data_IF_625308448710
#
_entry.id   IF_625308448710
#
_cell.length_a   1.000
_cell.length_b   1.000
_cell.length_c   1.000
_cell.angle_alpha   90.00
_cell.angle_beta   90.00
_cell.angle_gamma   90.00
#
_symmetry.space_group_name_H-M   'P 1'
#
loop_
_entity.id
_entity.type
_entity.pdbx_description
1 polymer ?
#
# COMPACT_ATOMS: atom_id res chain seq x y z
N UNK A 1 -16.24 -3.88 4.95
CA UNK A 1 -14.66 -3.67 4.70
C UNK A 1 -14.61 -3.00 3.64
N UNK A 2 -14.43 -1.83 3.23
CA UNK A 2 -14.66 -0.97 2.17
C UNK A 2 -13.81 -0.95 0.93
N UNK A 3 -14.43 -0.78 -0.11
CA UNK A 3 -13.41 -1.07 -1.74
C UNK A 3 -12.16 0.41 -1.29
N UNK A 4 -12.75 1.39 -1.12
CA UNK A 4 -11.55 2.63 -0.70
C UNK A 4 -10.86 2.34 0.13
N UNK A 5 -10.05 1.14 0.46
CA UNK A 5 -8.69 1.17 1.52
C UNK A 5 -7.81 1.27 0.45
N UNK A 6 -7.60 0.43 -0.86
CA UNK A 6 -6.41 0.62 -1.43
C UNK A 6 -6.41 2.32 -1.56
N UNK A 7 -7.86 3.16 -1.75
CA UNK A 7 -7.02 4.57 -2.35
C UNK A 7 -6.89 4.72 -1.11
N UNK A 8 -7.37 5.06 0.36
CA UNK A 8 -6.97 5.90 1.70
C UNK A 8 -5.77 5.24 1.86
N UNK A 9 -5.31 4.05 1.78
CA UNK A 9 -3.66 4.57 1.89
C UNK A 9 -3.03 4.70 0.77
N UNK A 10 -3.20 4.75 -0.69
CA UNK A 10 -1.98 5.22 -1.05
C UNK A 10 -2.43 6.48 -1.31
N UNK A 11 -3.01 7.36 -0.73
CA UNK A 11 -3.40 8.54 -0.26
C UNK A 11 -2.57 9.08 0.80
N UNK A 12 -2.25 8.06 1.83
CA UNK A 12 -1.48 8.02 3.10
C UNK A 12 -0.25 8.22 2.64
N UNK A 13 0.27 7.20 1.47
CA UNK A 13 1.72 7.04 1.54
C UNK A 13 1.64 8.29 0.26
N UNK A 14 1.07 9.25 -0.55
CA UNK A 14 1.21 10.19 -1.10
C UNK A 14 1.63 11.29 -0.72
N UNK A 15 0.82 11.53 0.59
CA UNK A 15 1.29 12.59 1.55
C UNK A 15 2.43 12.31 2.57
N UNK A 16 2.80 11.43 2.07
CA UNK A 16 4.19 10.95 3.01
C UNK A 16 5.05 11.06 2.07
N UNK A 17 5.13 10.93 0.55
CA UNK A 17 6.28 11.61 -0.38
C UNK A 17 6.34 12.62 -0.55
N UNK A 18 5.13 13.29 -0.77
CA UNK A 18 5.08 14.59 -0.51
C UNK A 18 5.58 15.28 0.41
N UNK A 19 6.16 14.57 1.61
CA UNK A 19 6.86 15.40 3.08
C UNK A 19 8.28 14.91 2.73
N UNK A 20 8.35 14.09 1.37
CA UNK A 20 9.61 13.19 1.33
C UNK A 20 10.23 12.10 2.33
N UNK A 21 8.88 11.40 2.91
CA UNK A 21 9.23 10.36 3.88
C UNK A 21 8.90 9.60 2.85
N UNK A 22 10.11 8.14 3.04
CA UNK A 22 9.43 7.29 2.70
C UNK A 22 9.49 5.89 3.38
N UNK A 23 8.45 5.40 4.15
CA UNK A 23 8.23 4.33 4.95
C UNK A 23 9.26 3.04 5.37
N UNK A 24 9.50 2.25 4.04
CA UNK A 24 9.72 1.43 3.48
C UNK A 24 9.32 -0.22 3.97
N UNK A 25 8.66 -0.38 5.10
CA UNK A 25 7.74 -1.25 5.46
C UNK A 25 6.04 -1.20 5.01
N UNK A 26 5.56 -0.67 4.25
CA UNK A 26 3.98 -0.44 3.49
C UNK A 26 3.71 -2.06 3.51
N UNK A 27 3.25 -2.77 4.32
CA UNK A 27 2.25 -3.77 4.27
C UNK A 27 1.26 -4.14 5.37
N UNK A 28 0.70 -4.99 4.91
CA UNK A 28 -1.13 -4.29 5.59
C UNK A 28 -1.16 -4.51 7.13
N UNK A 29 -0.16 -5.55 7.81
CA UNK A 29 -0.01 -5.40 9.32
C UNK A 29 0.23 -3.84 9.47
N UNK A 30 0.79 -2.90 8.73
CA UNK A 30 1.03 -1.40 9.38
C UNK A 30 -0.10 -0.82 8.65
N UNK A 31 -1.20 -1.51 8.58
CA UNK A 31 -2.29 -0.67 7.84
C UNK A 31 -3.59 -0.72 8.98
N UNK A 32 -3.72 0.08 9.65
CA UNK A 32 -4.52 0.06 10.80
C UNK A 32 -5.76 1.02 10.20
N UNK A 33 -6.92 0.27 10.74
CA UNK A 33 -8.75 1.17 10.45
C UNK A 33 -9.02 1.58 12.09
N UNK A 34 -9.61 2.42 12.32
CA UNK A 34 -10.36 2.50 13.68
C UNK A 34 -11.46 1.52 13.84
N UNK A 35 -11.51 0.54 14.43
CA UNK A 35 -13.04 -0.39 14.28
C UNK A 35 -13.59 0.39 15.58
N UNK A 36 -15.00 0.98 14.93
CA UNK A 36 -16.31 0.82 15.96
C UNK A 36 -16.27 -0.75 16.83
N UNK A 37 -15.93 -1.30 17.24
CA UNK A 37 -16.48 -2.34 17.93
C UNK A 37 -17.89 -1.85 19.08
N UNK A 38 -19.12 -1.78 18.57
CA UNK A 38 -20.04 -0.85 18.96
C UNK A 38 -20.50 -1.28 20.16
N UNK A 39 -20.08 -0.22 21.50
CA UNK A 39 -20.98 -0.09 22.49
C UNK A 39 -22.47 0.12 21.78
N UNK A 40 -23.30 -0.47 21.80
CA UNK A 40 -24.42 -0.30 21.38
C UNK A 40 -25.13 0.64 22.77
N UNK A 41 -25.74 1.64 22.71
CA UNK A 41 -25.74 2.26 23.63
C UNK A 41 -27.27 2.59 22.89
N UNK A 42 -28.37 2.42 23.77
CA UNK A 42 -29.95 1.90 23.29
C UNK A 42 -29.91 3.22 23.29
N UNK A 43 -31.25 3.82 22.18
CA UNK A 43 -31.67 5.48 22.16
C UNK A 43 -30.40 6.48 21.78
N UNK A 44 -29.67 6.09 21.58
CA UNK A 44 -28.31 7.32 20.61
C UNK A 44 -28.64 6.73 18.95
N UNK A 45 -28.81 7.99 18.43
CA UNK A 45 -28.56 8.15 16.99
C UNK A 45 -26.76 7.55 16.62
N UNK A 46 -26.78 6.51 15.90
CA UNK A 46 -25.53 6.02 15.28
C UNK A 46 -24.72 7.39 14.57
N UNK A 47 -24.13 8.46 15.18
CA UNK A 47 -23.21 8.93 14.17
C UNK A 47 -22.52 8.16 13.81
N UNK A 48 -22.54 7.93 12.35
CA UNK A 48 -21.56 7.45 11.73
C UNK A 48 -20.48 8.17 11.37
N UNK A 49 -19.28 8.34 12.41
CA UNK A 49 -18.16 8.58 12.33
C UNK A 49 -17.29 8.01 11.18
N UNK A 50 -17.15 8.49 9.82
CA UNK A 50 -16.24 7.86 9.39
C UNK A 50 -15.21 7.36 9.53
N UNK A 51 -14.76 5.94 9.14
CA UNK A 51 -13.70 5.41 9.72
C UNK A 51 -12.71 5.73 9.71
N UNK A 52 -11.21 6.18 10.49
CA UNK A 52 -10.03 6.80 10.23
C UNK A 52 -9.08 5.67 10.14
N UNK A 53 -8.39 6.08 9.24
CA UNK A 53 -7.03 4.90 8.58
C UNK A 53 -5.58 5.53 9.14
N UNK A 54 -5.00 4.89 9.34
CA UNK A 54 -3.36 4.51 10.11
C UNK A 54 -2.66 3.83 9.12
N UNK A 55 -1.38 4.67 8.77
CA UNK A 55 -0.25 4.44 8.41
C UNK A 55 0.31 4.35 10.01
N UNK A 56 1.17 3.08 10.48
CA UNK A 56 1.78 2.92 11.68
C UNK A 56 3.44 2.33 11.27
N UNK A 57 4.26 2.35 11.96
CA UNK A 57 5.63 2.05 12.60
C UNK A 57 6.26 2.26 11.59
N UNK A 58 7.18 3.63 11.99
CA UNK A 58 7.79 3.94 11.15
C UNK A 58 9.71 4.10 11.26
N UNK A 59 9.46 3.00 12.08
CA UNK A 59 10.96 2.69 12.71
C UNK A 59 12.01 2.34 11.21
N UNK A 60 11.89 2.49 10.52
CA UNK A 60 12.25 2.38 9.05
C UNK A 60 12.06 3.34 7.84
N UNK A 61 11.56 4.19 8.21
CA UNK A 61 11.11 5.39 7.61
C UNK A 61 12.34 5.80 7.73
N UNK A 62 13.00 6.96 6.21
CA UNK A 62 13.70 7.83 5.91
C UNK A 62 12.73 8.92 5.53
N UNK A 63 13.39 9.77 5.86
CA UNK A 63 13.03 11.35 5.51
C UNK A 63 14.28 12.14 5.01
N UNK A 64 14.07 11.98 4.06
CA UNK A 64 15.05 13.63 3.06
C UNK A 64 14.94 14.91 3.28
N UNK A 65 15.87 15.30 3.08
CA UNK A 65 15.46 17.34 3.14
C UNK A 65 14.98 17.45 2.07
N UNK A 66 13.96 18.84 2.01
CA UNK A 66 13.18 19.59 1.31
C UNK A 66 14.41 19.84 0.18
N UNK A 67 15.59 20.37 0.84
CA UNK A 67 16.56 21.26 0.05
C UNK A 67 17.60 19.70 -0.43
N UNK A 68 18.10 18.73 -0.19
CA UNK A 68 18.50 17.48 -1.06
C UNK A 68 18.20 17.40 -2.66
N UNK A 69 19.28 17.33 -3.48
CA UNK A 69 18.62 16.97 -5.13
C UNK A 69 18.26 15.45 -4.69
N UNK A 70 16.99 15.94 -5.74
CA UNK A 70 15.99 14.64 -5.74
C UNK A 70 17.22 13.29 -6.00
N UNK A 71 17.99 13.24 -6.88
CA UNK A 71 18.55 12.33 -7.32
C UNK A 71 19.45 10.83 -6.27
N UNK A 72 19.24 12.16 -5.28
CA UNK A 72 20.35 11.46 -4.14
C UNK A 72 20.01 11.19 -3.03
N UNK A 73 18.42 10.92 -3.52
CA UNK A 73 17.31 10.31 -2.54
C UNK A 73 17.00 9.41 -2.73
N UNK A 74 18.04 8.30 -2.21
CA UNK A 74 18.44 6.91 -2.23
C UNK A 74 18.53 6.30 -1.10
N UNK A 75 17.86 4.77 -1.34
CA UNK A 75 18.78 3.56 0.15
C UNK A 75 19.39 2.40 -0.58
N UNK A 76 20.28 1.44 0.02
CA UNK A 76 20.87 0.43 -0.34
C UNK A 76 20.19 -0.59 0.48
N UNK A 77 19.91 -1.68 0.01
CA UNK A 77 19.18 -3.19 0.53
C UNK A 77 18.18 -2.91 1.44
N UNK A 78 17.57 -3.97 1.97
CA UNK A 78 16.82 -3.92 3.27
C UNK A 78 17.06 -2.92 4.83
N UNK A 79 16.03 -2.49 5.24
CA UNK A 79 16.28 -1.74 6.54
C UNK A 79 16.85 -2.62 7.94
N UNK A 80 16.89 -3.80 7.36
CA UNK A 80 17.15 -4.77 8.56
C UNK A 80 18.12 -5.95 7.85
N UNK A 81 19.00 -6.50 8.30
CA UNK A 81 19.81 -7.92 7.49
C UNK A 81 18.93 -8.74 7.40
N UNK A 82 19.32 -9.17 5.90
CA UNK A 82 18.61 -10.32 4.98
C UNK A 82 18.63 -11.33 5.83
N UNK A 83 19.03 -12.05 7.00
CA UNK A 83 18.59 -12.93 7.96
C UNK A 83 17.48 -12.73 8.63
N UNK A 84 17.53 -11.51 8.82
CA UNK A 84 15.73 -10.47 9.61
C UNK A 84 15.06 -10.00 8.98
N UNK A 85 15.51 -9.75 7.76
CA UNK A 85 14.10 -9.06 6.74
C UNK A 85 12.98 -9.86 6.48
N UNK A 86 12.16 -10.42 6.78
CA UNK A 86 10.97 -11.10 6.21
C UNK A 86 9.81 -10.65 5.18
N UNK A 87 9.62 -9.76 4.72
CA UNK A 87 9.18 -8.97 3.85
C UNK A 87 9.43 -9.34 2.65
N UNK A 88 8.43 -9.66 1.79
CA UNK A 88 8.71 -9.65 0.09
C UNK A 88 9.79 -8.43 -0.18
N UNK A 89 10.85 -8.36 -1.08
CA UNK A 89 12.00 -7.59 -1.28
C UNK A 89 11.26 -6.96 -2.80
N UNK A 90 11.40 -5.27 -3.16
CA UNK A 90 10.86 -5.29 -4.39
C UNK A 90 12.10 -5.34 -5.33
N UNK A 91 12.45 -5.70 -6.28
CA UNK A 91 13.19 -6.56 -7.01
C UNK A 91 14.72 -5.71 -6.93
N UNK A 92 14.49 -4.40 -6.89
CA UNK A 92 15.28 -3.13 -6.69
C UNK A 92 16.34 -3.14 -5.53
N UNK A 93 15.69 -3.65 -4.51
CA UNK A 93 16.24 -3.75 -3.00
C UNK A 93 17.19 -5.41 -3.11
N UNK A 94 16.76 -6.08 -4.10
CA UNK A 94 17.54 -7.24 -3.92
C UNK A 94 19.21 -6.67 -4.46
N UNK A 95 19.22 -5.59 -5.03
CA UNK A 95 20.34 -5.04 -5.55
C UNK A 95 21.37 -4.57 -4.51
N UNK A 96 22.33 -4.28 -4.87
CA UNK A 96 23.66 -3.95 -4.22
C UNK A 96 23.99 -2.10 -4.25
N UNK A 97 22.98 -1.43 -5.30
CA UNK A 97 23.28 -0.65 -5.80
C UNK A 97 21.63 -0.02 -5.51
N UNK A 98 22.65 1.90 -5.09
CA UNK A 98 21.16 2.37 -4.73
C UNK A 98 19.87 2.92 -5.33
N UNK A 99 18.52 2.79 -4.66
CA UNK A 99 17.62 2.86 -4.99
C UNK A 99 16.47 3.65 -4.58
N UNK A 100 15.71 3.99 -5.59
CA UNK A 100 14.63 5.05 -5.30
C UNK A 100 14.04 4.35 -3.99
N UNK A 101 13.30 4.85 -2.67
CA UNK A 101 12.45 4.13 -1.91
C UNK A 101 11.06 4.98 -1.90
N UNK A 102 10.81 5.45 -2.50
CA UNK A 102 9.65 5.93 -3.22
C UNK A 102 8.99 4.92 -4.08
N UNK A 103 9.91 4.76 -4.80
CA UNK A 103 9.21 3.67 -5.58
C UNK A 103 9.31 2.00 -5.06
N UNK A 104 10.16 2.13 -4.26
CA UNK A 104 9.63 0.73 -3.69
C UNK A 104 8.77 0.44 -2.66
N UNK A 105 8.03 1.64 -1.71
CA UNK A 105 6.80 2.12 -0.98
C UNK A 105 5.77 1.56 -1.95
N UNK A 106 5.85 2.23 -3.14
CA UNK A 106 4.42 2.19 -4.32
C UNK A 106 4.57 0.08 -4.64
N UNK A 107 5.49 -0.28 -4.60
CA UNK A 107 5.44 -1.38 -4.92
C UNK A 107 4.71 -2.21 -3.84
N UNK A 108 5.59 -2.01 -2.67
CA UNK A 108 5.10 -2.66 -1.47
C UNK A 108 3.52 -2.35 -1.39
N UNK A 109 3.03 -1.23 -1.66
CA UNK A 109 1.32 -0.53 -1.48
C UNK A 109 0.73 -1.60 -2.64
N UNK A 110 1.30 -1.71 -3.35
CA UNK A 110 0.69 -2.53 -4.80
C UNK A 110 0.47 -3.98 -4.48
N UNK A 111 1.65 -4.68 -4.09
CA UNK A 111 1.74 -5.83 -4.29
C UNK A 111 0.71 -6.33 -3.21
N UNK A 112 0.76 -5.39 -1.97
CA UNK A 112 -0.36 -5.66 -0.31
C UNK A 112 -1.76 -5.50 -0.78
N UNK A 113 -2.25 -4.82 -1.65
CA UNK A 113 -3.72 -4.41 -1.94
C UNK A 113 -3.85 -5.35 -3.30
N UNK A 114 -3.48 -6.08 -3.89
CA UNK A 114 -3.54 -6.95 -5.36
C UNK A 114 -4.27 -8.32 -4.60
N UNK A 115 -3.43 -9.06 -3.31
CA UNK A 115 -3.84 -9.85 -2.62
C UNK A 115 -5.20 -9.84 -2.28
N UNK A 116 -5.79 -7.93 -1.54
CA UNK A 116 -6.66 -8.50 -1.05
C UNK A 116 -7.62 -7.76 -2.12
N UNK A 117 -7.60 -7.80 -3.16
CA UNK A 117 -8.81 -7.05 -3.86
C UNK A 117 -8.70 -8.35 -5.19
N UNK A 118 -7.76 -9.30 -5.51
CA UNK A 118 -8.23 -9.93 -6.06
C UNK A 118 -9.55 -10.73 -6.61
N UNK A 119 -9.90 -11.19 -5.28
CA UNK A 119 -11.57 -11.65 -5.93
C UNK A 119 -12.73 -10.66 -6.47
N UNK A 120 -12.25 -9.66 -6.11
CA UNK A 120 -12.77 -8.55 -7.24
C UNK A 120 -12.62 -8.08 -8.40
N UNK A 121 -11.83 -8.65 -9.60
CA UNK A 121 -10.87 -8.87 -10.29
C UNK A 121 -11.95 -8.44 -11.25
N UNK A 122 -12.98 -9.68 -11.48
CA UNK A 122 -14.08 -9.78 -12.48
C UNK A 122 -15.18 -8.51 -12.37
N UNK A 123 -15.54 -7.68 -10.78
CA UNK A 123 -16.30 -6.61 -11.16
C UNK A 123 -15.55 -5.50 -11.25
N UNK A 124 -14.52 -5.04 -11.12
CA UNK A 124 -13.55 -4.11 -10.98
C UNK A 124 -12.21 -3.93 -11.53
N UNK A 125 -12.01 -4.21 -12.60
CA UNK A 125 -10.22 -4.93 -13.28
C UNK A 125 -9.75 -3.35 -13.54
N UNK A 126 -10.11 -2.31 -13.17
CA UNK A 126 -9.30 -1.13 -13.28
C UNK A 126 -8.48 -0.90 -12.16
N UNK A 127 -8.95 -1.11 -10.97
CA UNK A 127 -8.15 -1.29 -10.02
C UNK A 127 -6.88 -2.35 -9.65
N UNK A 128 -7.02 -3.50 -10.60
CA UNK A 128 -6.21 -3.95 -10.48
C UNK A 128 -4.78 -3.85 -11.51
N UNK A 129 -5.60 -3.60 -12.29
CA UNK A 129 -4.60 -2.33 -13.27
C UNK A 129 -3.92 -1.47 -13.18
N UNK A 130 -3.93 -1.21 -12.33
CA UNK A 130 -3.49 0.07 -11.38
C UNK A 130 -2.34 -0.63 -10.08
N UNK A 131 -2.83 -1.31 -9.62
CA UNK A 131 -2.09 -1.92 -8.53
C UNK A 131 -0.89 -2.96 -9.04
N UNK A 132 -1.26 -3.76 -10.54
CA UNK A 132 -0.16 -4.23 -11.12
C UNK A 132 0.85 -3.09 -11.71
N UNK A 133 0.51 -1.84 -11.90
CA UNK A 133 1.63 -1.16 -12.66
C UNK A 133 2.03 -0.68 -11.64
N UNK A 134 1.64 -0.11 -10.48
CA UNK A 134 2.13 0.07 -9.35
C UNK A 134 3.05 -1.00 -8.68
N UNK A 135 3.42 -2.19 -8.94
CA UNK A 135 3.95 -3.39 -8.30
C UNK A 135 4.71 -4.06 -9.84
N UNK A 136 5.03 -3.07 -10.46
CA UNK A 136 5.67 -3.76 -11.70
C UNK A 136 7.53 -3.84 -11.72
N UNK A 137 7.83 -4.65 -11.56
CA UNK A 137 9.61 -4.58 -11.91
C UNK A 137 10.53 -3.76 -11.87
N UNK A 138 10.52 -3.08 -13.00
CA UNK A 138 11.02 -2.12 -13.00
C UNK A 138 10.41 -0.62 -12.50
N UNK A 139 11.44 -0.01 -11.68
CA UNK A 139 10.65 1.02 -10.46
C UNK A 139 10.67 2.38 -11.52
N UNK A 140 11.31 2.58 -12.56
CA UNK A 140 10.69 3.66 -13.77
C UNK A 140 9.45 3.41 -13.90
N UNK A 141 9.21 2.19 -14.85
CA UNK A 141 7.68 2.22 -15.02
C UNK A 141 6.40 2.36 -13.77
N UNK A 142 6.85 2.35 -12.95
CA UNK A 142 5.85 2.33 -11.96
C UNK A 142 5.36 3.77 -11.57
N UNK A 143 3.78 3.49 -11.65
CA UNK A 143 3.46 5.14 -11.24
C UNK A 143 4.00 5.88 -9.71
N UNK A 144 3.76 6.98 -9.72
CA UNK A 144 3.86 7.59 -8.29
C UNK A 144 2.74 7.13 -7.25
N UNK A 145 2.83 7.51 -6.01
CA UNK A 145 1.98 7.07 -5.08
C UNK A 145 0.61 7.86 -5.40
N UNK A 146 0.90 9.45 -5.92
CA UNK A 146 0.07 10.78 -6.40
C UNK A 146 -0.71 10.20 -8.06
N UNK A 147 0.14 9.77 -8.42
CA UNK A 147 -0.39 9.23 -9.57
C UNK A 147 -1.68 8.15 -9.71
N UNK A 148 -1.17 7.08 -8.86
CA UNK A 148 -1.71 6.22 -8.64
C UNK A 148 -3.40 6.67 -7.87
N UNK A 149 -3.44 7.31 -6.85
CA UNK A 149 -4.16 8.05 -5.79
C UNK A 149 -5.33 8.54 -7.12
N UNK A 150 -4.62 9.38 -7.98
CA UNK A 150 -5.77 9.85 -8.88
C UNK A 150 -6.39 9.06 -10.09
N UNK A 151 -5.41 7.98 -10.28
CA UNK A 151 -6.03 7.12 -11.46
C UNK A 151 -7.03 5.91 -10.59
N UNK A 152 -6.75 5.76 -9.18
CA UNK A 152 -8.42 5.18 -8.59
C UNK A 152 -9.01 5.83 -8.03
N UNK A 153 -9.22 7.52 -8.14
CA UNK A 153 -10.36 8.41 -7.81
C UNK A 153 -10.90 8.29 -9.20
N UNK A 154 -10.42 8.35 -9.78
CA UNK A 154 -11.11 8.31 -11.76
C UNK A 154 -11.82 6.96 -11.34
N UNK A 155 -11.37 5.78 -10.86
CA UNK A 155 -12.29 4.68 -11.30
C UNK A 155 -13.47 4.80 -10.37
N UNK A 156 -12.70 5.37 -8.70
CA UNK A 156 -13.88 5.31 -7.89
C UNK A 156 -15.41 5.99 -8.30
N UNK A 157 -15.43 7.10 -9.05
CA UNK A 157 -16.36 8.29 -9.49
C UNK A 157 -17.05 7.90 -9.74
N UNK A 158 -16.44 6.68 -10.83
CA UNK A 158 -17.93 5.88 -12.23
C UNK A 158 -18.31 4.75 -11.45
N UNK A 159 -17.93 4.48 -10.51
CA UNK A 159 -18.45 2.92 -9.85
C UNK A 159 -19.94 3.15 -8.69
N UNK A 160 -20.85 2.57 -8.82
CA UNK A 160 -22.45 2.41 -8.48
C UNK A 160 -21.55 2.33 -7.09
N UNK A 161 -22.83 2.72 -6.09
CA UNK A 161 -21.99 2.64 -4.82
C UNK A 161 -22.41 1.62 -3.78
N UNK A 162 -23.54 0.46 -4.91
CA UNK A 162 -23.69 -1.35 -4.32
C UNK A 162 -22.04 -1.74 -4.52
N UNK A 163 -21.16 -1.49 -5.34
CA UNK A 163 -20.31 -1.93 -5.50
C UNK A 163 -18.78 -1.56 -4.18
N UNK A 164 -18.62 -0.31 -4.29
CA UNK A 164 -18.26 0.63 -3.25
C UNK A 164 -18.15 -0.30 -1.98
N UNK A 165 -19.36 -0.65 -1.64
CA UNK A 165 -20.16 -1.04 -0.33
C UNK A 165 -20.34 -2.81 -0.51
N UNK A 166 -19.66 -3.51 -0.89
CA UNK A 166 -19.06 -4.72 -1.37
C UNK A 166 -17.73 -4.99 -0.08
N UNK A 167 -18.11 -5.84 0.72
CA UNK A 167 -16.98 -6.44 1.55
C UNK A 167 -16.01 -7.20 0.66
N UNK A 168 -14.61 -6.86 1.38
CA UNK A 168 -13.57 -6.93 0.85
C UNK A 168 -12.95 -8.16 1.55
N UNK A 169 -11.95 -9.32 1.37
CA UNK A 169 -11.55 -10.65 1.95
C UNK A 169 -11.09 -10.14 2.42
N UNK A 170 -11.04 -10.85 4.54
CA UNK A 170 -9.88 -10.59 5.01
C UNK A 170 -8.42 -11.90 4.32
N UNK A 171 -7.32 -11.27 4.07
CA UNK A 171 -6.04 -11.48 4.15
C UNK A 171 -5.29 -11.84 5.08
N UNK A 172 -5.26 -12.97 6.16
CA UNK A 172 -4.76 -12.95 7.23
C UNK A 172 -3.20 -13.14 6.76
N UNK A 173 -2.84 -11.95 7.45
CA UNK A 173 -0.71 -11.09 7.55
C UNK A 173 0.13 -12.51 7.42
N UNK A 174 -0.42 -13.45 7.91
CA UNK A 174 0.88 -14.87 8.06
C UNK A 174 1.11 -15.31 6.58
N UNK A 175 -0.34 -15.67 5.57
CA UNK A 175 0.19 -15.65 4.14
C UNK A 175 1.12 -14.87 3.43
N UNK A 176 0.86 -13.65 3.46
CA UNK A 176 2.23 -12.76 2.96
C UNK A 176 3.51 -13.19 3.41
N UNK A 177 4.14 -14.11 4.41
CA UNK A 177 5.15 -14.10 4.59
C UNK A 177 6.03 -15.48 4.45
N UNK A 178 4.59 -16.23 3.56
CA UNK A 178 5.13 -18.06 2.65
C UNK A 178 5.50 -16.55 1.41
N UNK A 179 6.53 -16.42 1.04
CA UNK A 179 6.64 -15.84 -0.23
C UNK A 179 6.25 -17.60 -0.94
N UNK A 180 5.84 -17.11 -2.28
CA UNK A 180 5.64 -18.07 -3.68
C UNK A 180 7.24 -18.60 -3.34
N UNK A 181 7.40 -20.21 -3.13
CA UNK A 181 8.55 -20.62 -2.95
C UNK A 181 9.04 -21.06 -4.43
N UNK A 182 9.73 -20.18 -5.52
CA UNK A 182 10.37 -20.86 -6.42
C UNK A 182 10.21 -22.24 -6.92
N UNK A 183 9.11 -22.31 -7.82
CA UNK A 183 9.06 -23.55 -9.10
C UNK A 183 10.18 -23.23 -9.87
N UNK A 184 11.09 -24.47 -9.28
CA UNK A 184 12.53 -24.25 -9.54
C UNK A 184 11.80 -25.25 -10.91
N UNK A 185 11.88 -25.28 -11.72
CA UNK A 185 12.03 -26.09 -13.54
C UNK A 185 13.40 -25.75 -13.90
#
# INVERSE_FOLDING_TARGET
MQIAKPIIFTQGVAFLHDHLVAHRDLFPSNFLSSRRNGLWIPGKSQDFLRPRYYIIDFEWAVRFSPDSDPATRTVTGPPLSWDIYRRPPPPEMLSELPYCPFKADVWQVGKSFIRIVEHIENQIPEILEILRKMSTDRAEDRSSAREAVSQLNEVIARLPPQILQSPIEQVDDYSMDEGDSLEEE
#
